data_IF_611158424758
#
_entry.id   IF_611158424758
#
_cell.length_a   1.000
_cell.length_b   1.000
_cell.length_c   1.000
_cell.angle_alpha   90.00
_cell.angle_beta   90.00
_cell.angle_gamma   90.00
#
_symmetry.space_group_name_H-M   'P 1'
#
loop_
_entity.id
_entity.type
_entity.pdbx_description
1 polymer ?
#
# COMPACT_ATOMS: atom_id res chain seq x y z
N UNK A 1 -26.28 -2.60 3.60
CA UNK A 1 -26.58 -1.21 3.64
C UNK A 1 -25.36 -0.31 3.86
N UNK A 2 -25.27 0.68 2.57
CA UNK A 2 -24.29 1.37 2.28
C UNK A 2 -23.98 3.10 3.41
N UNK A 3 -23.43 3.27 3.82
CA UNK A 3 -23.27 4.58 4.35
C UNK A 3 -23.79 6.05 3.56
N UNK A 4 -23.85 7.11 4.58
CA UNK A 4 -24.10 7.95 3.83
C UNK A 4 -23.27 8.50 2.96
N UNK A 5 -23.70 9.58 1.80
CA UNK A 5 -22.40 9.72 0.45
C UNK A 5 -21.84 11.12 1.35
N UNK A 6 -20.50 10.78 1.70
CA UNK A 6 -19.57 12.01 1.64
C UNK A 6 -18.77 12.39 0.08
N UNK A 7 -19.52 13.50 0.16
CA UNK A 7 -19.33 14.09 -1.22
C UNK A 7 -18.57 15.45 -1.27
N UNK A 8 -16.92 15.43 -2.08
CA UNK A 8 -16.33 16.78 -1.94
C UNK A 8 -16.75 16.86 -3.58
N UNK A 9 -16.45 18.36 -3.44
CA UNK A 9 -16.55 18.51 -5.24
C UNK A 9 -14.82 19.14 -5.38
N UNK A 10 -14.17 18.56 -6.43
CA UNK A 10 -13.40 18.33 -6.91
C UNK A 10 -13.18 17.44 -7.93
N UNK A 11 -12.97 17.44 -9.43
CA UNK A 11 -11.92 16.61 -10.60
C UNK A 11 -10.72 15.88 -10.15
N UNK A 12 -11.16 14.43 -9.40
CA UNK A 12 -10.05 13.50 -9.65
C UNK A 12 -10.28 12.65 -10.54
N UNK A 13 -9.48 12.05 -11.06
CA UNK A 13 -10.09 10.76 -12.03
C UNK A 13 -8.93 10.37 -11.41
N UNK A 14 -9.41 8.57 -11.16
CA UNK A 14 -8.90 7.50 -9.74
C UNK A 14 -9.05 6.49 -10.81
N UNK A 15 -7.31 6.07 -11.24
CA UNK A 15 -7.27 4.98 -11.77
C UNK A 15 -7.00 3.57 -10.19
N UNK A 16 -7.66 2.91 -9.87
CA UNK A 16 -7.13 2.51 -8.45
C UNK A 16 -6.62 1.21 -8.91
N UNK A 17 -6.35 0.57 -10.07
CA UNK A 17 -5.89 -0.39 -10.60
C UNK A 17 -4.07 -0.02 -10.13
N UNK A 18 -3.74 1.37 -9.93
CA UNK A 18 -2.22 1.33 -9.78
C UNK A 18 -1.86 2.73 -8.66
N UNK A 19 -2.88 2.82 -7.62
CA UNK A 19 -2.48 3.07 -6.32
C UNK A 19 -2.82 1.85 -5.17
N UNK A 20 -1.51 2.07 -4.23
CA UNK A 20 -1.88 1.25 -3.13
C UNK A 20 -2.60 1.83 -2.44
N UNK A 21 -2.85 1.14 -0.64
CA UNK A 21 -3.87 2.03 0.17
C UNK A 21 -3.45 1.73 1.32
N UNK A 22 -3.61 1.85 2.70
CA UNK A 22 -3.17 1.62 3.74
C UNK A 22 -4.25 2.21 4.70
N UNK A 23 -4.60 1.28 5.70
CA UNK A 23 -5.14 1.52 6.82
C UNK A 23 -4.82 1.87 8.36
N UNK A 24 -5.09 2.91 8.83
CA UNK A 24 -4.26 3.60 9.97
C UNK A 24 -5.21 3.53 10.73
N UNK A 25 -5.25 3.07 12.07
CA UNK A 25 -6.49 3.18 13.11
C UNK A 25 -7.67 3.35 12.39
N UNK A 26 -7.95 3.76 12.05
CA UNK A 26 -9.67 4.54 11.60
C UNK A 26 -9.81 5.31 10.66
N UNK A 27 -8.71 5.24 10.08
CA UNK A 27 -8.75 6.09 8.40
C UNK A 27 -7.74 5.03 7.72
N UNK A 28 -8.75 5.09 6.01
CA UNK A 28 -7.90 4.84 5.02
C UNK A 28 -7.26 5.75 4.05
N UNK A 29 -6.05 5.23 3.63
CA UNK A 29 -5.49 6.39 2.99
C UNK A 29 -5.16 5.96 1.76
N UNK A 30 -5.22 6.58 0.35
CA UNK A 30 -5.07 6.59 -0.94
C UNK A 30 -4.57 7.14 -1.54
N UNK A 31 -3.92 6.81 -2.57
CA UNK A 31 -3.27 8.14 -3.69
C UNK A 31 -4.10 8.33 -5.01
N UNK A 32 -4.24 9.23 -5.09
CA UNK A 32 -5.27 10.23 -6.74
C UNK A 32 -4.39 10.29 -7.21
N UNK A 33 -4.81 9.97 -8.93
CA UNK A 33 -3.72 10.04 -9.96
C UNK A 33 -2.57 11.49 -10.00
N UNK A 34 -3.18 12.67 -9.75
CA UNK A 34 -2.73 13.85 -9.41
C UNK A 34 -1.71 13.81 -7.91
N UNK A 35 -0.94 12.53 -7.65
CA UNK A 35 0.05 12.74 -6.81
C UNK A 35 -0.69 13.23 -5.59
N UNK A 36 -1.89 12.89 -4.95
CA UNK A 36 -2.47 13.56 -3.83
C UNK A 36 -2.22 12.50 -2.76
N UNK A 37 -2.61 12.79 -1.44
CA UNK A 37 -2.81 11.44 -0.74
C UNK A 37 -4.24 11.99 0.01
N UNK A 38 -5.25 11.47 -0.10
CA UNK A 38 -6.75 10.71 0.70
C UNK A 38 -6.52 10.58 1.80
N UNK A 39 -7.35 10.91 2.86
CA UNK A 39 -7.67 10.60 4.18
C UNK A 39 -9.24 10.45 4.39
N UNK A 40 -9.26 9.08 4.45
CA UNK A 40 -10.83 8.70 4.32
C UNK A 40 -11.10 8.29 6.12
N UNK A 41 -11.35 8.87 7.12
CA UNK A 41 -11.73 8.93 7.67
C UNK A 41 -13.23 8.04 8.53
N UNK A 42 -13.68 6.79 8.44
CA UNK A 42 -14.19 5.43 8.44
C UNK A 42 -15.58 5.41 9.29
N UNK A 43 -15.40 6.22 10.55
CA UNK A 43 -16.45 6.53 11.21
C UNK A 43 -17.16 7.78 11.17
N UNK A 44 -16.32 8.76 11.11
CA UNK A 44 -16.88 10.52 10.86
C UNK A 44 -17.21 10.42 9.32
N UNK A 45 -16.93 9.57 8.38
CA UNK A 45 -17.22 9.41 6.79
C UNK A 45 -16.81 11.42 6.51
N UNK A 46 -15.67 11.59 6.93
CA UNK A 46 -15.10 12.98 6.53
C UNK A 46 -13.64 12.72 5.37
N UNK A 47 -13.62 13.26 4.34
CA UNK A 47 -12.15 13.21 3.58
C UNK A 47 -11.54 14.62 3.67
N UNK A 48 -10.22 14.09 3.94
CA UNK A 48 -9.11 14.95 3.89
C UNK A 48 -8.30 14.81 2.52
N UNK A 49 -7.56 15.91 2.24
CA UNK A 49 -6.43 16.04 1.15
C UNK A 49 -5.03 16.14 2.18
N UNK A 50 -4.09 15.73 1.68
CA UNK A 50 -3.00 15.72 2.03
C UNK A 50 -2.06 15.57 0.94
N UNK A 51 -0.84 16.60 1.17
CA UNK A 51 0.22 16.19 0.00
C UNK A 51 1.04 15.47 0.16
N UNK A 52 2.26 15.40 -0.75
CA UNK A 52 3.31 14.30 -0.80
C UNK A 52 4.30 14.71 -0.38
N UNK A 53 5.70 14.28 -0.30
CA UNK A 53 6.63 14.72 0.64
C UNK A 53 7.58 16.38 -0.35
N UNK A 54 7.11 15.67 -1.96
CA UNK A 54 7.85 16.93 -2.99
C UNK A 54 6.79 17.47 -3.70
N UNK A 55 5.29 17.57 -3.06
CA UNK A 55 4.69 18.33 -3.76
C UNK A 55 5.05 19.83 -4.32
N UNK A 56 5.82 19.90 -5.40
CA UNK A 56 6.14 20.63 -5.36
C UNK A 56 5.04 21.41 -7.11
N UNK A 57 4.46 22.64 -6.80
CA UNK A 57 3.38 23.09 -7.71
C UNK A 57 3.55 23.08 -9.72
N UNK A 58 5.19 22.94 -9.21
CA UNK A 58 5.86 22.91 -10.57
C UNK A 58 6.66 22.49 -11.49
N UNK A 59 6.18 20.64 -11.05
CA UNK A 59 6.44 19.52 -11.29
C UNK A 59 5.36 18.86 -12.02
N UNK A 60 4.23 19.47 -12.89
CA UNK A 60 3.55 18.78 -13.76
C UNK A 60 4.41 18.28 -14.55
N UNK A 61 4.88 16.77 -15.41
CA UNK A 61 5.19 16.23 -16.18
C UNK A 61 4.64 16.25 -17.23
N UNK A 62 5.72 17.03 -18.27
CA UNK A 62 5.05 16.89 -19.68
C UNK A 62 4.35 15.51 -20.26
N UNK A 63 4.98 14.17 -19.44
CA UNK A 63 4.51 13.01 -19.73
C UNK A 63 2.84 12.78 -18.95
N UNK A 64 2.11 13.04 -19.60
CA UNK A 64 0.24 12.19 -19.47
C UNK A 64 -0.11 12.36 -18.06
N UNK A 65 0.93 13.33 -17.47
CA UNK A 65 -0.20 13.70 -15.10
C UNK A 65 0.00 13.04 -14.47
N UNK A 66 0.80 11.65 -14.21
CA UNK A 66 0.48 10.70 -13.51
C UNK A 66 2.44 10.79 -12.77
N UNK A 67 1.72 11.15 -11.67
CA UNK A 67 2.87 10.79 -10.74
C UNK A 67 2.88 9.71 -9.95
N UNK A 68 2.98 8.64 -10.49
CA UNK A 68 3.33 7.46 -10.22
C UNK A 68 4.17 6.99 -9.10
N UNK A 69 5.33 8.09 -8.71
CA UNK A 69 6.70 7.95 -8.09
C UNK A 69 5.99 7.56 -6.43
N UNK A 70 5.14 7.76 -6.30
CA UNK A 70 4.70 7.78 -4.87
C UNK A 70 3.69 6.35 -4.65
N UNK A 71 4.08 5.13 -3.51
CA UNK A 71 3.43 4.12 -2.89
C UNK A 71 3.25 4.25 -1.43
N UNK A 72 1.96 3.94 -0.98
CA UNK A 72 1.54 4.20 0.49
C UNK A 72 2.28 3.30 0.86
N UNK A 73 2.80 3.14 2.25
CA UNK A 73 3.13 2.37 3.32
C UNK A 73 2.94 2.61 4.69
N UNK A 74 3.08 1.52 5.79
CA UNK A 74 3.37 1.73 6.94
C UNK A 74 4.74 2.09 7.63
N UNK A 75 5.15 3.60 8.14
CA UNK A 75 6.51 3.93 8.54
C UNK A 75 7.11 2.87 9.80
N UNK A 76 8.52 2.46 10.01
CA UNK A 76 8.50 1.84 11.19
C UNK A 76 8.36 2.35 12.40
N UNK A 77 7.55 3.57 12.85
CA UNK A 77 6.99 4.16 13.58
C UNK A 77 5.41 3.47 14.12
N UNK A 78 4.52 3.11 12.58
CA UNK A 78 3.64 2.85 12.84
C UNK A 78 2.66 4.03 11.84
N UNK A 79 3.68 5.37 11.73
CA UNK A 79 3.15 6.27 11.17
C UNK A 79 2.51 6.16 10.01
N UNK A 80 1.52 6.77 9.21
CA UNK A 80 1.44 7.04 7.75
C UNK A 80 3.30 7.29 6.94
N UNK A 81 3.29 5.92 5.65
CA UNK A 81 4.55 6.67 4.96
C UNK A 81 4.34 6.16 3.86
N UNK A 82 5.35 6.97 3.03
CA UNK A 82 5.48 7.22 1.77
C UNK A 82 6.65 6.54 0.90
N UNK A 83 6.71 5.50 0.08
CA UNK A 83 7.79 5.30 -0.85
C UNK A 83 8.08 6.30 -2.10
N UNK A 84 9.40 6.59 -2.15
CA UNK A 84 9.37 7.60 -3.53
C UNK A 84 10.55 6.89 -4.36
N UNK A 85 9.73 6.47 -5.77
CA UNK A 85 11.08 6.41 -6.44
C UNK A 85 11.88 7.78 -7.00
N UNK A 86 13.07 7.65 -7.17
CA UNK A 86 13.91 8.80 -7.84
C UNK A 86 14.69 8.26 -8.63
N UNK A 87 15.27 7.75 -9.72
CA UNK A 87 15.53 6.76 -10.77
C UNK A 87 15.86 5.96 -9.85
N UNK A 88 17.19 5.33 -9.63
CA UNK A 88 18.03 4.39 -9.29
C UNK A 88 17.53 4.27 -7.10
N UNK A 89 16.72 4.75 -6.48
CA UNK A 89 17.19 5.54 -5.33
C UNK A 89 15.06 4.96 -4.44
N UNK A 90 15.15 4.64 -3.90
CA UNK A 90 14.05 4.43 -3.01
C UNK A 90 14.28 5.43 -1.93
N UNK A 91 13.31 6.29 -1.90
CA UNK A 91 12.80 7.02 -0.40
C UNK A 91 12.19 6.84 0.23
N UNK A 92 12.20 6.63 1.21
CA UNK A 92 11.34 6.63 2.58
C UNK A 92 10.76 7.65 3.32
N UNK A 93 9.48 8.03 3.38
CA UNK A 93 9.16 9.15 4.26
C UNK A 93 8.34 9.08 5.14
N UNK A 94 8.36 9.06 6.45
CA UNK A 94 7.30 9.12 7.15
C UNK A 94 6.46 10.84 7.78
N UNK A 95 4.92 10.56 8.09
CA UNK A 95 4.47 11.44 8.33
C UNK A 95 4.49 12.00 9.89
N UNK A 96 5.07 13.01 10.07
CA UNK A 96 5.21 13.15 11.29
C UNK A 96 4.70 14.56 11.83
N UNK A 97 4.37 13.96 13.14
CA UNK A 97 3.86 15.30 13.99
C UNK A 97 5.16 16.66 14.24
N UNK A 98 4.60 17.80 14.06
CA UNK A 98 5.05 18.90 13.98
C UNK A 98 4.75 19.69 15.74
N UNK A 99 5.71 20.01 16.19
CA UNK A 99 4.97 21.22 17.57
C UNK A 99 4.82 22.46 16.80
N UNK A 100 3.29 22.41 17.20
CA UNK A 100 2.51 23.54 16.69
C UNK A 100 2.03 24.35 15.54
N UNK A 101 2.39 22.82 14.64
CA UNK A 101 2.04 23.18 13.31
C UNK A 101 1.45 21.58 12.84
N UNK A 102 0.77 21.69 11.26
CA UNK A 102 0.49 20.63 10.91
C UNK A 102 1.69 19.17 10.62
N UNK A 103 1.74 18.40 10.59
CA UNK A 103 2.48 17.20 10.66
C UNK A 103 3.28 17.50 9.11
N UNK A 104 4.04 16.98 9.32
CA UNK A 104 5.58 17.32 7.96
C UNK A 104 5.57 16.14 7.38
N UNK A 105 6.44 15.73 6.58
CA UNK A 105 7.05 15.10 5.92
C UNK A 105 8.56 14.81 6.14
N UNK A 106 9.26 13.67 6.82
CA UNK A 106 10.33 13.61 7.14
C UNK A 106 11.06 12.25 6.53
N UNK A 107 12.42 12.29 5.59
CA UNK A 107 12.95 11.43 5.03
C UNK A 107 13.44 10.62 5.88
N UNK A 108 12.94 9.80 6.23
CA UNK A 108 13.50 8.27 7.24
C UNK A 108 14.77 7.44 6.73
N UNK A 109 14.79 7.44 5.43
CA UNK A 109 16.06 6.47 4.87
C UNK A 109 15.32 6.42 3.03
N UNK A 110 16.76 5.84 2.73
CA UNK A 110 17.07 6.17 1.29
C UNK A 110 17.80 4.97 1.19
N UNK A 111 17.12 4.31 -0.01
CA UNK A 111 18.14 2.92 -0.76
C UNK A 111 18.08 3.01 -1.70
N UNK A 112 19.63 2.84 -1.71
CA UNK A 112 20.23 2.71 -3.30
C UNK A 112 19.82 1.10 -4.02
N UNK A 113 18.90 1.04 -5.46
CA UNK A 113 18.65 0.29 -5.80
C UNK A 113 19.62 -0.46 -6.33
N UNK A 114 20.40 0.14 -6.93
CA UNK A 114 21.50 -0.26 -7.59
C UNK A 114 22.54 -1.09 -6.91
N UNK A 115 22.67 -0.77 -5.83
CA UNK A 115 23.82 -1.90 -4.89
C UNK A 115 22.72 -2.99 -4.30
N UNK A 116 21.24 -3.35 -4.65
CA UNK A 116 20.39 -4.56 -4.07
C UNK A 116 20.38 -5.25 -5.08
N UNK A 117 19.63 -5.06 -6.61
CA UNK A 117 19.37 -5.26 -7.37
C UNK A 117 20.04 -5.58 -8.61
N UNK A 118 19.88 -6.75 -9.20
CA UNK A 118 21.26 -7.01 -10.45
C UNK A 118 20.92 -6.37 -11.42
N UNK A 119 22.37 -5.94 -11.85
CA UNK A 119 22.83 -4.64 -12.98
C UNK A 119 21.66 -4.72 -14.18
N UNK A 120 21.59 -5.65 -14.56
CA UNK A 120 20.43 -5.88 -15.88
C UNK A 120 18.84 -5.61 -15.38
N UNK A 121 18.51 -5.31 -14.37
CA UNK A 121 17.15 -5.16 -13.48
C UNK A 121 17.32 -3.53 -13.54
N UNK A 122 18.50 -2.60 -14.20
CA UNK A 122 18.07 -1.04 -13.88
C UNK A 122 18.60 -0.80 -15.27
N UNK A 123 19.01 -1.27 -16.66
CA UNK A 123 19.43 -0.85 -17.18
C UNK A 123 18.49 -0.07 -18.22
N UNK A 124 17.44 0.62 -17.41
CA UNK A 124 16.59 1.71 -18.37
C UNK A 124 15.83 2.50 -16.63
N UNK A 125 16.43 2.15 -15.59
CA UNK A 125 16.07 2.76 -14.09
C UNK A 125 15.15 4.19 -14.41
N UNK A 126 15.32 4.74 -15.00
CA UNK A 126 14.83 6.27 -14.69
C UNK A 126 13.42 5.99 -15.26
N UNK A 127 12.99 4.83 -15.99
CA UNK A 127 11.53 4.93 -16.50
C UNK A 127 10.86 3.31 -15.95
N UNK A 128 11.87 2.40 -15.55
CA UNK A 128 11.69 0.76 -15.40
C UNK A 128 11.76 0.46 -14.04
N UNK A 129 12.31 1.46 -12.73
CA UNK A 129 11.65 0.75 -11.70
C UNK A 129 10.31 1.73 -11.21
N UNK A 130 9.65 0.28 -10.92
CA UNK A 130 7.84 0.84 -9.82
C UNK A 130 7.58 -0.22 -8.84
N UNK A 131 7.50 0.50 -8.11
CA UNK A 131 6.96 -0.09 -6.68
C UNK A 131 5.30 -0.63 -6.40
N UNK A 132 4.75 -1.33 -6.58
CA UNK A 132 3.54 -1.94 -6.84
C UNK A 132 2.67 -2.29 -5.58
N UNK A 133 3.28 -2.15 -4.29
CA UNK A 133 2.84 -1.87 -3.35
C UNK A 133 3.90 -2.49 -1.70
N UNK A 134 3.43 -1.96 -0.43
CA UNK A 134 3.88 -2.70 1.00
C UNK A 134 3.24 -4.04 1.89
N UNK A 135 3.87 -4.89 1.77
CA UNK A 135 3.55 -5.88 2.84
C UNK A 135 3.99 -5.64 4.19
N UNK A 136 2.93 -4.87 5.23
CA UNK A 136 3.40 -4.41 6.41
C UNK A 136 4.16 -5.16 7.52
N UNK A 137 3.68 -6.27 7.18
CA UNK A 137 3.58 -7.65 8.15
C UNK A 137 4.81 -7.87 8.22
N UNK A 138 5.56 -8.37 6.86
CA UNK A 138 6.66 -8.75 6.33
C UNK A 138 7.41 -7.78 6.44
N UNK A 139 7.38 -6.82 6.11
CA UNK A 139 8.45 -4.83 6.21
C UNK A 139 8.87 -5.45 4.52
N UNK A 140 8.13 -5.75 3.99
CA UNK A 140 8.71 -5.96 2.36
C UNK A 140 7.56 -5.28 1.08
N UNK A 141 8.61 -4.40 0.48
CA UNK A 141 8.01 -3.56 -0.78
C UNK A 141 8.45 -4.53 -2.47
N UNK A 142 7.45 -4.31 -3.13
CA UNK A 142 7.68 -4.79 -4.19
C UNK A 142 7.85 -4.18 -5.57
N UNK A 143 8.78 -4.32 -6.10
CA UNK A 143 9.32 -3.50 -7.19
C UNK A 143 9.42 -4.33 -8.50
N UNK A 144 8.93 -3.91 -9.53
CA UNK A 144 8.85 -4.13 -10.99
C UNK A 144 9.85 -3.72 -11.37
N UNK A 145 10.89 -4.19 -12.56
CA UNK A 145 12.13 -4.05 -12.97
C UNK A 145 11.66 -4.40 -14.76
N UNK A 146 12.84 -4.34 -15.61
CA UNK A 146 12.82 -4.91 -16.57
C UNK A 146 13.52 -6.01 -16.48
N UNK A 147 13.86 -6.51 -15.23
CA UNK A 147 14.25 -8.00 -14.97
C UNK A 147 12.97 -9.18 -14.49
N UNK A 148 11.49 -7.59 -14.11
CA UNK A 148 10.56 -8.93 -13.27
C UNK A 148 10.26 -8.07 -12.32
N UNK A 149 9.76 -9.04 -11.29
CA UNK A 149 9.48 -8.57 -10.18
C UNK A 149 9.87 -9.30 -9.44
N UNK A 150 10.63 -8.02 -8.08
CA UNK A 150 11.44 -8.16 -6.98
C UNK A 150 10.35 -7.95 -5.75
N UNK A 151 10.85 -9.23 -4.67
CA UNK A 151 10.57 -8.08 -3.16
C UNK A 151 11.61 -7.80 -2.85
N UNK A 152 12.02 -7.12 -1.72
CA UNK A 152 12.62 -5.80 -1.41
C UNK A 152 12.42 -5.86 0.36
N UNK A 153 13.22 -6.82 1.41
CA UNK A 153 12.71 -7.05 2.69
C UNK A 153 13.77 -5.41 3.13
N UNK A 154 12.84 -4.50 3.87
CA UNK A 154 13.65 -2.89 3.97
C UNK A 154 14.64 -2.77 5.02
N UNK A 155 13.95 -3.92 6.17
CA UNK A 155 15.40 -4.09 7.17
C UNK A 155 16.59 -4.52 6.69
N UNK A 156 16.25 -6.01 6.76
CA UNK A 156 17.92 -6.73 6.10
C UNK A 156 18.43 -6.05 4.65
N UNK A 157 17.49 -5.27 3.40
CA UNK A 157 17.98 -5.18 2.43
C UNK A 157 18.20 -6.38 1.95
N UNK A 158 17.21 -7.63 2.15
CA UNK A 158 17.78 -8.80 1.43
C UNK A 158 16.43 -8.58 -0.13
N UNK A 159 17.23 -9.06 -1.20
CA UNK A 159 16.28 -9.12 -2.18
C UNK A 159 16.27 -10.46 -2.92
N UNK A 160 15.11 -11.01 -3.31
CA UNK A 160 14.31 -11.97 -4.13
C UNK A 160 13.63 -11.92 -5.25
N UNK A 161 13.85 -12.28 -6.42
CA UNK A 161 13.33 -12.24 -7.69
C UNK A 161 12.32 -12.97 -7.19
N UNK A 162 10.84 -12.37 -7.63
CA UNK A 162 9.51 -13.54 -7.18
C UNK A 162 9.24 -13.83 -8.88
N UNK A 163 8.80 -12.69 -9.32
CA UNK A 163 8.51 -13.21 -11.13
C UNK A 163 9.67 -12.66 -12.39
N UNK A 164 9.96 -13.29 -13.09
CA UNK A 164 10.12 -12.73 -14.44
C UNK A 164 9.42 -12.00 -15.33
N UNK A 165 8.02 -11.87 -15.02
CA UNK A 165 7.25 -10.78 -15.94
C UNK A 165 7.18 -9.71 -14.88
N UNK A 166 6.23 -8.68 -15.76
CA UNK A 166 6.02 -7.05 -16.03
C UNK A 166 5.03 -6.71 -16.17
N UNK A 167 3.79 -7.85 -16.31
CA UNK A 167 2.38 -6.85 -16.42
C UNK A 167 2.17 -7.30 -14.82
N UNK A 168 2.37 -6.76 -14.10
CA UNK A 168 1.55 -6.29 -12.65
C UNK A 168 0.85 -4.54 -12.74
N UNK A 169 -0.23 -4.34 -11.75
CA UNK A 169 -0.68 -3.38 -11.75
C UNK A 169 -0.40 -3.28 -10.29
N UNK A 170 -0.83 -3.17 -9.23
CA UNK A 170 -0.99 -3.30 -7.46
C UNK A 170 -0.89 -4.29 -6.99
N UNK A 171 -0.04 -4.31 -6.43
CA UNK A 171 0.26 -5.63 -5.43
C UNK A 171 -0.87 -5.32 -3.75
N UNK A 172 -1.66 -6.32 -4.21
CA UNK A 172 -2.56 -6.36 -2.44
C UNK A 172 -2.16 -7.33 -1.93
N UNK A 173 -1.00 -7.14 -0.48
CA UNK A 173 -0.49 -8.55 -0.03
C UNK A 173 -1.85 -8.65 1.16
N UNK A 174 -2.04 -10.01 0.75
CA UNK A 174 -3.03 -10.56 2.06
C UNK A 174 -2.11 -11.43 2.85
N UNK A 175 -2.63 -10.98 3.75
CA UNK A 175 -1.83 -11.50 5.40
C UNK A 175 -2.23 -12.18 6.15
N UNK A 176 -3.26 -12.09 5.95
CA UNK A 176 -4.26 -13.87 6.64
C UNK A 176 -5.52 -13.59 6.22
N UNK A 177 -6.44 -14.50 6.34
CA UNK A 177 -7.68 -15.31 5.38
C UNK A 177 -8.54 -15.20 6.80
N UNK A 178 -9.55 -14.70 6.96
CA UNK A 178 -10.34 -15.08 8.15
C UNK A 178 -11.53 -16.37 7.59
N UNK A 179 -10.85 -17.51 7.99
CA UNK A 179 -11.42 -18.32 8.12
C UNK A 179 -12.65 -18.81 9.02
N UNK A 180 -13.72 -19.09 8.85
CA UNK A 180 -14.95 -18.83 9.90
C UNK A 180 -14.75 -20.01 10.45
N UNK A 181 -15.03 -20.41 11.87
CA UNK A 181 -15.01 -21.63 12.49
C UNK A 181 -16.52 -22.30 12.02
N UNK A 182 -16.91 -22.89 11.11
CA UNK A 182 -18.30 -23.71 10.72
C UNK A 182 -18.45 -24.49 12.16
N UNK A 183 -19.79 -23.86 13.23
CA UNK A 183 -19.91 -24.79 14.13
C UNK A 183 -21.29 -25.54 13.65
N UNK A 184 -20.20 -27.12 13.75
CA UNK A 184 -20.41 -28.48 13.81
C UNK A 184 -21.58 -28.59 14.42
N UNK A 185 -23.23 -28.26 14.24
CA UNK A 185 -24.33 -28.23 15.05
C UNK A 185 -24.27 -30.08 14.98
N UNK A 186 -23.75 -31.00 16.42
CA UNK A 186 -24.08 -32.40 16.61
C UNK A 186 -25.46 -32.48 16.44
N UNK A 187 -25.78 -33.37 15.89
CA UNK A 187 -26.97 -34.01 15.52
C UNK A 187 -27.71 -34.17 16.98
N UNK A 188 -28.93 -33.70 17.00
CA UNK A 188 -29.49 -34.19 18.33
C UNK A 188 -30.19 -35.14 17.34
N UNK A 189 -30.29 -36.41 18.39
CA UNK A 189 -31.17 -37.29 18.39
C UNK A 189 -30.43 -38.67 18.71
N UNK A 190 -30.59 -39.62 19.89
CA UNK A 190 -32.23 -40.17 20.08
C UNK A 190 -31.70 -39.98 21.56
N UNK A 191 -33.16 -40.36 21.86
CA UNK A 191 -33.69 -40.82 23.32
C UNK A 191 -33.42 -42.42 23.38
N UNK A 192 -33.58 -42.89 24.68
CA UNK A 192 -33.21 -44.74 24.45
C UNK A 192 -34.62 -45.15 24.63
N UNK A 193 -34.86 -46.04 23.88
CA UNK A 193 -36.04 -47.16 23.79
C UNK A 193 -36.45 -47.81 24.66
N UNK A 194 -37.16 -47.22 25.47
CA UNK A 194 -37.75 -48.38 26.63
C UNK A 194 -38.93 -49.29 26.10
N UNK A 195 -38.24 -50.98 26.43
CA UNK A 195 -38.48 -51.98 25.89
C UNK A 195 -39.29 -52.53 26.85
N UNK A 196 -40.58 -52.88 26.97
CA UNK A 196 -41.55 -53.27 28.09
C UNK A 196 -42.33 -54.43 27.07
N UNK A 197 -41.77 -55.45 27.53
CA UNK A 197 -43.16 -56.96 27.30
C UNK A 197 -43.03 -57.66 26.44
N UNK A 198 -42.82 -58.70 26.46
CA UNK A 198 -44.07 -59.90 26.58
C UNK A 198 -42.96 -61.20 27.23
#
# INVERSE_FOLDING_TARGET
MWGELASMHGEFVMYFEYYSSVLIGRSLYFLSDGGLILEYDLVRHGLTVLDTPDCQPDYMSDDDGLDNRYNLMLAESGALGVSEELGQRLKLWTKEPSYGTDAIWVLSRVINLNILLPNDALVDAINSVQVLGFAHEANVTFVVTVAGLFSIELQSKRVRKVSGHRGFCNLIPVVSFYTPHARLKAPVGEHPMTHRRG
#
